data_IF_013461529731
#
_entry.id   IF_013461529731
#
_cell.length_a   1.000
_cell.length_b   1.000
_cell.length_c   1.000
_cell.angle_alpha   90.00
_cell.angle_beta   90.00
_cell.angle_gamma   90.00
#
_symmetry.space_group_name_H-M   'P 1'
#
loop_
_entity.id
_entity.type
_entity.pdbx_description
1 polymer ?
#
# COMPACT_ATOMS: atom_id res chain seq x y z
N UNK A 1 -22.57 -5.52 -3.83
CA UNK A 1 -22.13 -6.47 -3.69
C UNK A 1 -20.69 -6.97 -3.51
N UNK A 2 -19.72 -5.27 -2.62
CA UNK A 2 -18.54 -5.58 -2.27
C UNK A 2 -18.91 -6.49 -1.25
N UNK A 3 -20.20 -5.99 -0.10
CA UNK A 3 -20.34 -6.32 1.17
C UNK A 3 -20.73 -7.84 1.29
N UNK A 4 -21.48 -8.79 -0.25
CA UNK A 4 -21.58 -9.76 -0.16
C UNK A 4 -20.43 -10.53 -0.51
N UNK A 5 -19.13 -10.03 -0.83
CA UNK A 5 -18.12 -10.49 -0.90
C UNK A 5 -17.01 -10.70 0.21
N UNK A 6 -17.87 -10.09 1.42
CA UNK A 6 -16.87 -9.83 2.64
C UNK A 6 -16.18 -9.14 2.69
N UNK A 7 -15.72 -8.19 1.44
CA UNK A 7 -15.44 -7.12 2.20
C UNK A 7 -15.45 -5.73 3.30
N UNK A 8 -14.38 -5.47 4.05
CA UNK A 8 -14.96 -4.86 5.16
C UNK A 8 -14.52 -2.99 4.55
N UNK A 9 -13.56 -2.75 4.10
CA UNK A 9 -13.38 -1.43 3.47
C UNK A 9 -13.16 -0.61 2.48
N UNK A 10 -13.65 0.31 1.60
CA UNK A 10 -13.06 0.66 0.03
C UNK A 10 -12.31 1.84 -0.02
N UNK A 11 -11.42 2.14 -0.78
CA UNK A 11 -10.46 3.20 -0.97
C UNK A 11 -9.70 2.73 -2.52
N UNK A 12 -9.56 3.97 -2.69
CA UNK A 12 -8.39 4.09 -4.37
C UNK A 12 -7.43 4.09 -4.37
N UNK A 13 -6.57 3.59 -3.40
CA UNK A 13 -4.95 3.96 -3.68
C UNK A 13 -4.07 3.01 -3.66
N UNK A 14 -4.55 1.94 -2.39
CA UNK A 14 -4.04 0.47 -1.91
C UNK A 14 -3.39 -0.41 -3.30
N UNK A 15 -4.34 -0.26 -4.20
CA UNK A 15 -3.93 -0.69 -5.58
C UNK A 15 -3.71 -0.12 -7.08
N UNK A 16 -3.22 0.42 -7.39
CA UNK A 16 -1.65 -0.89 -7.59
C UNK A 16 -0.66 -0.92 -6.45
N UNK A 17 -0.24 -0.12 -5.93
CA UNK A 17 0.45 0.08 -4.75
C UNK A 17 0.99 -0.64 -3.77
N UNK A 18 0.74 -1.37 -3.49
CA UNK A 18 0.70 -2.53 -3.06
C UNK A 18 1.66 -3.77 -3.33
N UNK A 19 0.95 -3.63 -5.07
CA UNK A 19 1.29 -4.37 -6.02
C UNK A 19 3.04 -3.92 -6.40
N UNK A 20 3.36 -2.77 -6.31
CA UNK A 20 4.45 -2.18 -6.78
C UNK A 20 5.44 -2.04 -6.01
N UNK A 21 5.00 -1.87 -4.26
CA UNK A 21 5.70 -2.35 -3.24
C UNK A 21 6.49 -3.56 -2.80
N UNK A 22 5.43 -4.96 -3.58
CA UNK A 22 5.68 -6.03 -3.40
C UNK A 22 7.19 -6.24 -4.35
N UNK A 23 6.73 -6.11 -5.57
CA UNK A 23 7.82 -5.88 -7.30
C UNK A 23 9.20 -5.27 -6.61
N UNK A 24 9.14 -4.35 -5.82
CA UNK A 24 10.39 -3.64 -5.28
C UNK A 24 11.17 -4.36 -3.98
N UNK A 25 10.36 -5.32 -3.33
CA UNK A 25 10.67 -6.06 -2.68
C UNK A 25 10.79 -5.19 -0.83
N UNK A 26 9.72 -4.39 -0.83
CA UNK A 26 9.53 -3.48 0.54
C UNK A 26 8.78 -4.34 1.11
N UNK A 27 8.81 -4.48 2.13
CA UNK A 27 7.47 -4.42 3.12
C UNK A 27 6.41 -3.50 3.46
N UNK A 28 5.44 -3.44 3.08
CA UNK A 28 4.21 -2.61 2.79
C UNK A 28 3.03 -3.24 4.17
N UNK A 29 2.57 -1.98 4.34
CA UNK A 29 1.40 -1.94 5.23
C UNK A 29 0.31 -0.58 4.65
N UNK A 30 -0.83 -1.22 5.11
CA UNK A 30 -2.11 0.13 4.81
C UNK A 30 -2.54 0.45 6.48
N UNK A 31 -2.65 1.36 6.57
CA UNK A 31 -3.40 2.04 7.63
C UNK A 31 -4.39 2.70 7.22
N UNK A 32 -5.77 2.42 7.18
CA UNK A 32 -7.15 2.50 6.75
C UNK A 32 -7.59 3.69 7.64
N UNK A 33 -7.94 4.62 6.95
CA UNK A 33 -8.47 5.59 8.00
C UNK A 33 -10.17 5.26 7.79
N UNK A 34 -11.21 5.31 8.84
CA UNK A 34 -13.07 5.12 8.41
C UNK A 34 -13.04 6.46 8.31
N UNK A 35 -13.38 7.31 7.06
CA UNK A 35 -14.00 8.66 7.22
C UNK A 35 -15.42 8.60 6.73
N UNK A 36 -16.03 7.52 6.49
CA UNK A 36 -17.42 7.46 6.01
C UNK A 36 -17.85 6.43 6.04
N UNK A 37 -19.10 5.34 6.18
CA UNK A 37 -19.56 4.33 5.91
C UNK A 37 -20.69 3.95 4.02
N UNK A 38 -19.60 4.90 3.37
CA UNK A 38 -20.04 4.84 1.96
C UNK A 38 -21.45 5.08 1.72
N UNK A 39 -22.06 4.87 0.73
CA UNK A 39 -23.77 5.02 0.21
C UNK A 39 -24.30 3.84 0.81
N UNK A 40 -24.49 3.04 1.23
CA UNK A 40 -24.87 2.22 1.67
C UNK A 40 -26.14 2.25 3.35
N UNK A 41 -25.41 2.89 3.75
CA UNK A 41 -26.07 3.20 5.08
C UNK A 41 -27.53 4.27 5.11
N UNK A 42 -28.78 4.04 4.88
CA UNK A 42 -29.29 4.58 4.50
C UNK A 42 -29.68 5.40 6.10
N UNK A 43 -29.25 5.44 7.43
CA UNK A 43 -29.85 5.46 8.24
C UNK A 43 -28.62 7.11 8.81
N UNK A 44 -28.25 7.22 8.55
CA UNK A 44 -26.72 8.72 8.71
C UNK A 44 -27.48 9.44 8.07
N UNK A 45 -27.36 11.13 8.04
CA UNK A 45 -27.60 11.99 6.96
C UNK A 45 -26.79 12.10 6.08
N UNK A 46 -26.68 12.62 4.39
CA UNK A 46 -25.91 12.06 3.53
C UNK A 46 -24.50 13.00 3.49
N UNK A 47 -23.34 11.76 2.96
CA UNK A 47 -22.34 12.09 3.01
C UNK A 47 -21.50 13.77 2.96
N UNK A 48 -21.51 14.73 3.55
CA UNK A 48 -20.97 15.80 3.39
C UNK A 48 -19.56 16.02 3.07
N UNK A 49 -19.00 16.93 2.48
CA UNK A 49 -17.62 16.98 1.93
C UNK A 49 -16.98 17.64 3.03
N UNK A 50 -17.78 18.46 4.46
CA UNK A 50 -17.55 18.90 5.78
C UNK A 50 -17.10 18.14 6.38
N UNK A 51 -18.34 17.33 7.11
CA UNK A 51 -18.35 15.93 7.62
C UNK A 51 -16.71 14.91 7.53
N UNK A 52 -16.34 14.83 6.12
CA UNK A 52 -15.48 14.35 6.07
C UNK A 52 -13.88 14.42 5.87
N UNK A 53 -14.01 16.37 5.44
CA UNK A 53 -13.16 16.45 6.02
C UNK A 53 -12.83 16.95 7.60
N UNK A 54 -13.43 17.14 8.37
CA UNK A 54 -13.72 17.29 9.71
C UNK A 54 -13.08 15.70 10.26
N UNK A 55 -13.52 14.72 9.50
CA UNK A 55 -12.73 13.47 10.40
C UNK A 55 -11.52 13.63 9.59
N UNK A 56 -11.11 13.53 8.74
CA UNK A 56 -10.04 13.41 8.13
C UNK A 56 -8.76 14.16 8.89
N UNK A 57 -9.31 15.63 9.13
CA UNK A 57 -7.92 16.25 10.18
C UNK A 57 -8.22 15.74 11.48
N UNK A 58 -8.91 15.43 12.12
CA UNK A 58 -8.73 14.70 13.43
C UNK A 58 -8.03 13.45 12.92
N UNK A 59 -8.47 12.43 12.12
CA UNK A 59 -7.71 11.17 11.97
C UNK A 59 -6.29 11.30 11.54
N UNK A 60 -5.93 12.20 11.03
CA UNK A 60 -4.12 12.69 10.37
C UNK A 60 -3.51 13.00 11.45
N UNK A 61 -4.34 12.98 12.54
CA UNK A 61 -3.10 13.75 14.40
C UNK A 61 -2.98 12.10 14.49
N UNK A 62 -3.26 11.40 14.49
CA UNK A 62 -3.75 10.12 15.30
C UNK A 62 -2.76 8.92 14.18
N UNK A 63 -2.87 9.63 12.86
CA UNK A 63 -2.08 8.97 11.87
C UNK A 63 -0.43 8.92 12.04
N UNK A 64 -0.28 10.47 12.22
CA UNK A 64 1.06 11.16 12.49
C UNK A 64 1.60 10.17 13.52
N UNK A 65 1.05 10.59 14.77
CA UNK A 65 1.34 10.02 15.98
C UNK A 65 1.85 8.35 15.59
N UNK A 66 0.69 7.82 15.32
CA UNK A 66 1.37 6.03 15.04
C UNK A 66 1.85 5.59 13.96
N UNK A 67 2.34 6.59 12.97
CA UNK A 67 3.69 6.76 11.91
C UNK A 67 5.51 6.78 12.94
N UNK A 68 4.96 7.96 13.77
CA UNK A 68 6.10 8.28 14.67
C UNK A 68 6.78 7.49 15.50
N UNK A 69 5.17 6.17 16.22
CA UNK A 69 5.61 5.23 16.99
C UNK A 69 6.04 4.00 15.89
N UNK A 70 5.40 4.02 14.93
CA UNK A 70 5.90 2.50 13.85
C UNK A 70 7.71 3.05 13.84
N UNK A 71 8.02 3.84 13.76
CA UNK A 71 9.14 4.46 13.31
C UNK A 71 9.79 3.72 14.13
N UNK A 72 9.74 3.89 15.51
CA UNK A 72 9.87 4.25 16.46
C UNK A 72 10.85 2.77 17.01
N UNK A 73 9.90 1.93 16.81
CA UNK A 73 9.59 0.25 16.98
C UNK A 73 10.22 -0.50 15.95
N UNK A 74 10.43 0.06 14.75
CA UNK A 74 10.72 -0.20 13.32
C UNK A 74 12.35 -0.36 13.88
N UNK A 75 12.68 0.99 14.52
CA UNK A 75 14.51 1.28 14.52
C UNK A 75 15.45 0.14 14.23
N UNK A 76 15.42 -0.91 14.80
CA UNK A 76 15.90 -2.13 15.09
C UNK A 76 15.61 -3.36 14.12
N UNK A 77 14.68 -2.88 13.30
CA UNK A 77 14.24 -4.29 12.16
C UNK A 77 14.89 -4.45 11.48
N UNK A 78 15.13 -6.03 11.19
CA UNK A 78 16.50 -6.01 10.43
C UNK A 78 15.55 -5.91 9.07
N UNK A 79 16.87 -6.16 7.95
CA UNK A 79 16.20 -6.21 6.27
C UNK A 79 14.79 -6.95 6.11
N UNK A 80 13.84 -6.19 4.50
CA UNK A 80 12.65 -6.70 5.01
C UNK A 80 12.68 -8.33 4.68
N UNK A 81 11.99 -9.01 5.07
CA UNK A 81 11.46 -10.36 4.89
C UNK A 81 11.11 -10.52 3.42
N UNK A 82 10.67 -9.80 2.89
CA UNK A 82 10.56 -9.95 1.59
C UNK A 82 11.51 -9.32 0.13
N UNK A 83 12.83 -9.13 0.81
CA UNK A 83 14.23 -8.92 0.11
C UNK A 83 14.37 -9.34 -0.66
N UNK A 84 13.86 -10.65 -0.89
CA UNK A 84 14.29 -11.92 -2.27
C UNK A 84 12.86 -11.85 -3.19
N UNK A 85 11.37 -11.54 -2.72
CA UNK A 85 10.15 -11.93 -3.54
C UNK A 85 10.45 -12.22 -5.31
N UNK A 86 10.97 -11.56 -5.49
CA UNK A 86 10.96 -11.00 -7.03
C UNK A 86 12.16 -12.48 -8.02
N UNK A 87 12.77 -13.40 -6.58
CA UNK A 87 14.11 -13.55 -7.44
C UNK A 87 13.08 -14.88 -8.50
N UNK A 88 12.17 -15.71 -8.12
CA UNK A 88 11.86 -16.50 -8.24
C UNK A 88 10.38 -15.97 -9.62
N UNK A 89 10.01 -15.15 -9.48
CA UNK A 89 8.91 -14.20 -9.95
C UNK A 89 8.88 -14.26 -11.76
N UNK A 90 10.49 -13.44 -11.62
CA UNK A 90 10.94 -13.29 -13.17
C UNK A 90 11.35 -14.41 -13.85
N UNK A 91 10.04 -14.90 -14.67
CA UNK A 91 10.39 -15.80 -16.17
C UNK A 91 10.69 -15.90 -17.07
N UNK A 92 10.67 -14.28 -17.62
CA UNK A 92 11.53 -13.98 -18.86
C UNK A 92 12.70 -14.96 -18.75
N UNK A 93 13.14 -15.43 -19.76
CA UNK A 93 14.80 -15.39 -19.82
C UNK A 93 15.13 -14.58 -20.38
N UNK A 94 16.41 -14.85 -18.75
CA UNK A 94 17.80 -13.83 -19.05
C UNK A 94 18.50 -13.40 -20.30
N UNK A 95 18.70 -14.10 -21.31
CA UNK A 95 19.72 -13.87 -22.30
C UNK A 95 18.64 -12.85 -23.35
N UNK A 96 17.27 -12.86 -23.03
CA UNK A 96 16.55 -12.46 -24.23
C UNK A 96 15.94 -10.56 -23.38
N UNK A 97 16.58 -10.18 -22.33
CA UNK A 97 15.81 -9.07 -21.63
C UNK A 97 17.21 -8.03 -22.29
N UNK A 98 16.33 -6.92 -22.47
CA UNK A 98 17.09 -6.07 -23.40
C UNK A 98 17.47 -5.28 -22.51
N UNK A 99 19.12 -4.51 -22.52
CA UNK A 99 19.25 -4.00 -21.76
C UNK A 99 19.01 -2.66 -21.81
N UNK A 100 18.68 -2.06 -22.16
CA UNK A 100 17.34 -0.97 -21.60
C UNK A 100 16.24 -1.36 -20.68
N UNK A 101 16.13 -1.91 -20.85
CA UNK A 101 15.24 -2.69 -20.14
C UNK A 101 15.55 -2.68 -18.49
N UNK A 102 16.82 -3.32 -18.24
CA UNK A 102 17.56 -3.36 -17.00
C UNK A 102 18.05 -2.29 -16.32
N UNK A 103 18.54 -1.20 -17.15
CA UNK A 103 18.59 -0.10 -16.83
C UNK A 103 17.65 0.72 -16.32
N UNK A 104 16.42 0.77 -17.16
CA UNK A 104 15.10 1.78 -16.87
C UNK A 104 14.78 0.98 -15.32
N UNK A 105 15.13 -0.14 -15.14
CA UNK A 105 14.41 -0.97 -13.92
C UNK A 105 15.46 -1.44 -12.89
N UNK A 106 16.97 -0.44 -13.06
CA UNK A 106 18.00 -1.05 -12.52
C UNK A 106 17.98 -1.25 -10.70
N UNK A 107 16.88 -0.12 -10.19
CA UNK A 107 16.51 -0.05 -8.60
C UNK A 107 15.63 -1.32 -8.29
N UNK A 108 14.87 -1.94 -9.07
CA UNK A 108 14.10 -3.07 -8.75
C UNK A 108 14.61 -4.22 -8.99
N UNK A 109 15.24 -4.45 -10.23
CA UNK A 109 15.07 -5.64 -10.84
C UNK A 109 17.01 -5.75 -10.66
N UNK A 110 17.77 -5.19 -10.76
CA UNK A 110 19.30 -5.10 -11.10
C UNK A 110 20.08 -5.99 -10.41
N UNK A 111 19.76 -6.22 -9.32
CA UNK A 111 20.33 -7.38 -8.57
C UNK A 111 20.16 -9.10 -9.23
N UNK A 112 19.27 -9.47 -10.24
CA UNK A 112 19.10 -10.33 -10.58
C UNK A 112 19.12 -10.52 -12.23
N UNK A 113 19.83 -9.53 -13.08
CA UNK A 113 20.65 -9.31 -13.87
C UNK A 113 21.74 -9.44 -13.82
#
# INVERSE_FOLDING_TARGET
VFRNWGMDIIGMTTTPEAFLAREAEMSYACMAHVTDYDVWHESEEPVTVEAVIRTLLHNAEVAKQSVANAVRLLANAGPSPYANALQDAIITSKSTVRPDVIEKLQLIVGKYF
#
